data_IF_217011834578
#
_entry.id   IF_217011834578
#
_cell.length_a   1.000
_cell.length_b   1.000
_cell.length_c   1.000
_cell.angle_alpha   90.00
_cell.angle_beta   90.00
_cell.angle_gamma   90.00
#
_symmetry.space_group_name_H-M   'P 1'
#
loop_
_entity.id
_entity.type
_entity.pdbx_description
1 polymer ?
#
# COMPACT_ATOMS: atom_id res chain seq x y z
N UNK A 1 18.03 -12.73 5.41
CA UNK A 1 16.94 -11.95 5.80
C UNK A 1 17.60 -10.68 6.01
N UNK A 2 18.85 -10.71 6.85
CA UNK A 2 20.15 -9.39 6.81
C UNK A 2 20.31 -8.14 5.94
N UNK A 3 20.57 -9.20 4.85
CA UNK A 3 20.77 -8.26 3.25
C UNK A 3 19.16 -7.56 2.66
N UNK A 4 17.94 -8.21 2.47
CA UNK A 4 16.91 -7.80 2.19
C UNK A 4 16.26 -6.67 3.11
N UNK A 5 16.44 -6.15 4.96
CA UNK A 5 16.48 -5.35 5.26
C UNK A 5 17.38 -3.98 4.66
N UNK A 6 18.46 -4.07 4.20
CA UNK A 6 19.42 -3.28 3.67
C UNK A 6 18.47 -2.55 2.54
N UNK A 7 17.61 -2.92 2.03
CA UNK A 7 17.79 -2.94 0.52
C UNK A 7 16.38 -1.44 0.33
N UNK A 8 16.76 -0.51 0.74
CA UNK A 8 15.94 0.33 1.20
C UNK A 8 14.76 1.00 -0.41
N UNK A 9 15.91 0.57 -1.00
CA UNK A 9 14.63 1.09 -2.23
C UNK A 9 13.89 -0.23 -2.89
N UNK A 10 13.98 -0.99 -1.86
CA UNK A 10 12.66 -2.39 -2.90
C UNK A 10 12.41 -2.35 -1.36
N UNK A 11 12.19 -1.96 -0.25
CA UNK A 11 10.87 -1.27 0.60
C UNK A 11 10.19 -0.44 0.01
N UNK A 12 10.49 0.31 -0.48
CA UNK A 12 10.33 1.97 -0.64
C UNK A 12 9.21 1.62 -1.66
N UNK A 13 9.63 0.91 -3.04
CA UNK A 13 9.13 0.11 -3.97
C UNK A 13 8.05 -0.59 -3.64
N UNK A 14 8.09 -1.29 -2.62
CA UNK A 14 6.70 -2.56 -2.38
C UNK A 14 5.62 -0.89 -1.49
N UNK A 15 5.82 -0.82 -0.71
CA UNK A 15 5.06 0.46 0.30
C UNK A 15 4.45 1.55 -1.19
N UNK A 16 4.93 2.05 -1.99
CA UNK A 16 4.54 2.73 -3.22
C UNK A 16 3.65 1.82 -3.91
N UNK A 17 3.98 0.79 -4.04
CA UNK A 17 3.29 -0.04 -5.27
C UNK A 17 1.68 -0.37 -4.34
N UNK A 18 1.60 -0.62 -2.81
CA UNK A 18 0.22 -0.91 -2.04
C UNK A 18 -0.14 0.50 -1.71
N UNK A 19 0.56 1.81 -2.16
CA UNK A 19 -0.19 3.19 -1.59
C UNK A 19 -0.92 3.17 -3.20
N UNK A 20 -0.38 2.90 -4.49
CA UNK A 20 -1.22 3.17 -5.71
C UNK A 20 -2.12 2.40 -5.72
N UNK A 21 -1.77 0.79 -5.66
CA UNK A 21 -2.98 0.13 -5.64
C UNK A 21 -3.14 -0.70 -4.50
N UNK A 22 -3.69 -0.15 -3.53
CA UNK A 22 -4.26 -1.11 -2.30
C UNK A 22 -5.01 -2.70 -2.75
N UNK A 23 -4.75 -3.81 -2.19
CA UNK A 23 -5.28 -4.69 -2.89
C UNK A 23 -6.25 -4.74 -2.28
N UNK A 24 -7.26 -4.09 -1.23
CA UNK A 24 -8.46 -4.49 -0.65
C UNK A 24 -8.96 -2.76 -0.87
N UNK A 25 -9.44 -2.49 -1.98
CA UNK A 25 -9.71 -0.92 -1.93
C UNK A 25 -10.81 -0.33 -0.67
N UNK A 26 -11.83 -1.21 -0.59
CA UNK A 26 -12.72 -0.70 0.38
C UNK A 26 -12.63 -1.41 1.83
N UNK A 27 -13.13 -0.62 3.02
CA UNK A 27 -13.22 -0.70 4.11
C UNK A 27 -14.50 -0.48 4.73
N UNK A 28 -14.98 -1.34 5.57
CA UNK A 28 -16.50 -1.30 5.56
C UNK A 28 -16.48 -0.76 7.10
N UNK A 29 -17.06 -0.33 7.89
CA UNK A 29 -17.70 -0.45 9.38
C UNK A 29 -19.22 0.25 9.60
N UNK A 30 -19.73 -0.04 11.02
CA UNK A 30 -21.25 0.43 11.10
C UNK A 30 -20.90 1.12 12.28
N UNK A 31 -21.60 2.52 12.35
CA UNK A 31 -21.35 2.91 13.46
C UNK A 31 -22.16 2.84 14.65
N UNK A 32 -21.25 1.90 16.56
CA UNK A 32 -22.08 1.80 17.28
C UNK A 32 -22.95 2.82 17.98
N UNK A 33 -22.24 4.11 17.95
CA UNK A 33 -22.85 4.98 18.63
C UNK A 33 -23.00 6.60 17.58
N UNK A 34 -23.46 7.78 17.84
CA UNK A 34 -23.80 8.44 17.66
C UNK A 34 -21.93 9.44 17.31
N UNK A 35 -21.86 9.58 16.26
CA UNK A 35 -20.23 10.49 16.22
C UNK A 35 -20.04 11.65 15.15
N UNK A 36 -18.88 12.12 15.84
CA UNK A 36 -18.47 12.70 14.36
C UNK A 36 -16.86 12.40 13.54
N UNK A 37 -17.23 12.55 12.40
CA UNK A 37 -15.77 12.29 11.77
C UNK A 37 -15.29 12.95 10.95
N UNK A 38 -13.95 13.35 11.34
CA UNK A 38 -13.20 15.10 10.54
C UNK A 38 -12.48 14.21 10.00
N UNK A 39 -12.12 15.04 8.91
CA UNK A 39 -11.23 15.10 7.82
C UNK A 39 -10.27 16.49 7.98
N UNK A 40 -9.45 16.86 7.09
CA UNK A 40 -8.59 17.94 7.31
C UNK A 40 -9.09 19.35 7.28
N UNK A 41 -10.67 19.74 6.83
CA UNK A 41 -11.47 20.98 6.54
C UNK A 41 -12.74 20.42 6.71
N UNK A 42 -13.36 19.18 7.08
CA UNK A 42 -15.04 19.23 7.04
C UNK A 42 -15.06 18.18 8.36
N UNK A 43 -16.07 18.17 9.41
CA UNK A 43 -16.57 17.33 10.20
C UNK A 43 -17.64 16.59 10.04
N UNK A 44 -18.76 15.38 9.92
CA UNK A 44 -19.57 15.05 9.79
C UNK A 44 -20.02 14.41 10.61
N UNK A 45 -22.01 14.62 10.71
CA UNK A 45 -21.89 14.03 11.81
C UNK A 45 -22.73 12.50 11.23
N UNK A 46 -22.26 11.56 11.91
CA UNK A 46 -22.78 9.96 11.60
C UNK A 46 -24.08 9.49 12.86
N UNK A 47 -24.70 9.02 12.54
CA UNK A 47 -26.12 8.34 13.19
C UNK A 47 -25.47 7.18 13.71
N UNK A 48 -25.50 6.24 14.64
CA UNK A 48 -25.93 4.93 15.05
C UNK A 48 -26.29 4.15 14.02
N UNK A 49 -25.94 3.33 13.31
CA UNK A 49 -26.14 1.97 13.18
C UNK A 49 -25.58 3.05 11.86
N UNK A 50 -25.35 3.61 10.81
CA UNK A 50 -25.15 4.06 9.80
C UNK A 50 -23.93 3.21 8.98
N UNK A 51 -23.76 2.92 7.84
CA UNK A 51 -22.81 2.08 7.07
C UNK A 51 -21.48 3.04 6.95
N UNK A 52 -20.32 3.05 7.30
CA UNK A 52 -19.45 3.63 6.59
C UNK A 52 -18.63 3.00 5.42
N UNK A 53 -17.94 3.49 4.52
CA UNK A 53 -17.27 3.10 3.82
C UNK A 53 -15.74 3.74 3.66
N UNK A 54 -14.54 3.57 3.46
CA UNK A 54 -13.68 3.82 3.49
C UNK A 54 -12.80 3.08 2.12
N UNK A 55 -12.53 4.56 1.77
CA UNK A 55 -12.28 4.25 0.05
C UNK A 55 -10.44 4.46 -0.17
N UNK A 56 -9.80 3.65 0.26
CA UNK A 56 -7.96 3.64 0.36
C UNK A 56 -7.48 4.29 -0.68
N UNK A 57 -8.16 4.11 -1.94
CA UNK A 57 -7.42 4.47 -3.18
C UNK A 57 -7.67 6.29 -3.28
N UNK A 58 -8.82 6.82 -2.27
CA UNK A 58 -8.54 8.23 -2.29
C UNK A 58 -7.66 8.49 -1.68
N UNK A 59 -7.85 8.12 -0.04
CA UNK A 59 -7.04 8.25 1.36
C UNK A 59 -5.35 8.22 0.84
N UNK A 60 -5.18 7.35 0.73
CA UNK A 60 -3.82 6.69 -0.36
C UNK A 60 -3.01 7.88 -1.80
N UNK A 61 -4.08 8.33 -1.89
CA UNK A 61 -3.65 9.77 -2.95
C UNK A 61 -3.76 11.19 -2.64
N UNK A 62 -4.47 11.38 -1.51
CA UNK A 62 -4.47 12.48 -0.47
C UNK A 62 -3.52 13.50 -1.33
N UNK A 63 -3.38 14.59 -2.13
CA UNK A 63 -2.32 15.53 -2.72
C UNK A 63 -1.90 16.39 -1.12
N UNK A 64 -2.69 16.39 -0.04
CA UNK A 64 -1.98 17.16 1.69
C UNK A 64 -1.57 16.47 2.20
N UNK A 65 -0.99 14.95 1.84
CA UNK A 65 -0.27 14.02 2.34
C UNK A 65 1.02 13.59 1.03
N UNK A 66 0.50 13.29 -0.09
CA UNK A 66 1.60 12.84 -0.52
C UNK A 66 1.53 13.79 -2.32
N UNK A 67 2.89 14.15 -2.01
CA UNK A 67 3.20 15.10 -2.93
C UNK A 67 2.93 14.39 -4.47
N UNK A 68 2.72 15.00 -5.65
CA UNK A 68 1.98 13.78 -6.98
C UNK A 68 1.33 12.83 -6.89
N UNK A 69 0.78 12.61 -6.06
CA UNK A 69 0.03 11.39 -5.51
C UNK A 69 -0.44 10.47 -6.69
N UNK A 70 -0.71 10.55 -8.04
CA UNK A 70 -0.52 9.74 -8.99
C UNK A 70 0.05 9.53 -9.74
N UNK A 71 1.56 9.67 -9.36
CA UNK A 71 2.97 9.44 -9.59
C UNK A 71 3.53 8.51 -9.24
N UNK A 72 4.14 6.96 -9.31
CA UNK A 72 4.91 6.21 -8.96
C UNK A 72 6.37 6.25 -8.35
N UNK A 73 6.31 6.98 -6.95
CA UNK A 73 7.60 7.48 -6.69
C UNK A 73 7.90 7.14 -5.54
N UNK A 74 8.96 5.73 -5.51
CA UNK A 74 9.03 4.53 -4.35
C UNK A 74 9.79 5.58 -3.51
N UNK A 75 10.88 6.44 -4.05
CA UNK A 75 11.96 7.57 -3.02
C UNK A 75 11.36 8.27 -1.66
N UNK A 76 9.78 8.31 -2.02
CA UNK A 76 9.06 9.15 -1.53
C UNK A 76 8.93 8.55 -0.14
N UNK A 77 9.10 6.96 0.07
CA UNK A 77 8.94 6.58 1.41
C UNK A 77 10.97 5.99 1.80
N UNK A 78 11.94 6.44 1.39
CA UNK A 78 13.37 6.57 1.70
C UNK A 78 13.37 7.63 2.90
N UNK A 79 14.26 7.64 3.52
CA UNK A 79 15.20 8.01 4.88
C UNK A 79 14.27 8.90 5.75
N UNK A 80 14.36 9.81 6.52
CA UNK A 80 13.73 10.10 7.48
C UNK A 80 11.96 11.08 7.19
N UNK A 81 11.66 11.44 6.06
CA UNK A 81 10.54 12.07 5.61
C UNK A 81 9.78 10.78 5.17
N UNK A 82 10.52 9.85 4.30
CA UNK A 82 9.95 8.50 4.12
C UNK A 82 9.52 8.02 5.37
N UNK A 83 10.30 7.74 6.61
CA UNK A 83 9.62 7.06 7.74
C UNK A 83 8.17 7.26 7.92
N UNK A 84 8.63 8.88 8.29
CA UNK A 84 6.57 9.83 8.51
C UNK A 84 5.55 9.26 7.77
N UNK A 85 6.00 9.69 6.41
CA UNK A 85 4.83 9.29 5.35
C UNK A 85 4.60 7.60 5.46
N UNK A 86 4.99 6.81 6.52
CA UNK A 86 4.17 5.11 6.60
C UNK A 86 3.62 5.58 7.44
N UNK A 87 2.85 6.47 8.10
CA UNK A 87 2.39 6.85 9.49
C UNK A 87 0.43 6.88 8.57
N UNK A 88 0.98 7.35 7.24
CA UNK A 88 -0.47 7.65 5.97
C UNK A 88 -0.50 6.32 5.43
N UNK A 89 0.32 5.15 5.38
CA UNK A 89 0.24 4.54 4.86
C UNK A 89 -1.13 3.06 5.50
N UNK A 90 -2.02 2.31 5.21
CA UNK A 90 -3.02 2.26 6.13
C UNK A 90 -3.06 0.59 5.42
N UNK A 91 -2.92 -0.03 6.54
CA UNK A 91 -3.33 -2.01 6.51
C UNK A 91 -4.47 -2.31 7.13
N UNK A 92 -5.73 -2.11 6.59
CA UNK A 92 -7.00 -2.31 7.21
C UNK A 92 -7.10 -0.70 7.39
N UNK A 93 -7.75 -0.75 8.88
CA UNK A 93 -8.10 -0.04 9.84
C UNK A 93 -6.35 0.83 10.33
N UNK A 94 -4.97 0.04 10.26
CA UNK A 94 -4.12 0.38 11.21
C UNK A 94 -3.19 1.28 9.99
N UNK A 95 -2.55 2.47 10.36
CA UNK A 95 -1.44 2.53 9.80
C UNK A 95 -0.18 1.51 10.17
N UNK A 96 0.81 1.42 9.06
CA UNK A 96 2.08 0.64 9.13
C UNK A 96 3.16 0.65 10.29
N UNK A 97 3.02 2.00 10.96
CA UNK A 97 3.95 2.23 12.30
C UNK A 97 3.30 1.95 13.38
N UNK A 98 1.88 1.52 13.22
CA UNK A 98 1.29 1.35 14.52
C UNK A 98 1.19 -0.55 14.92
N UNK A 99 1.09 -0.84 16.18
CA UNK A 99 0.96 -1.60 16.62
C UNK A 99 -0.53 -2.30 16.61
N UNK A 100 -1.17 -3.36 16.08
CA UNK A 100 -2.09 -3.68 16.13
C UNK A 100 -3.34 -3.66 17.67
N UNK A 101 -3.96 -3.00 17.90
CA UNK A 101 -5.06 -3.37 18.97
C UNK A 101 -6.58 -3.37 18.53
N UNK A 102 -7.44 -3.80 19.94
CA UNK A 102 -8.77 -4.07 19.59
C UNK A 102 -9.25 -2.83 19.22
N UNK A 103 -8.65 -1.21 19.07
CA UNK A 103 -9.11 -0.54 18.35
C UNK A 103 -8.68 -0.01 17.06
N UNK A 104 -7.33 -0.62 16.94
CA UNK A 104 -6.30 -0.86 15.81
C UNK A 104 -6.08 -2.07 14.95
N UNK A 105 -7.21 -2.04 13.95
CA UNK A 105 -6.94 -3.57 13.80
C UNK A 105 -6.28 -3.20 12.00
N UNK A 106 -5.44 -4.11 12.53
CA UNK A 106 -4.07 -4.38 11.31
C UNK A 106 -4.81 -5.40 10.01
N UNK A 107 -3.88 -5.86 9.33
CA UNK A 107 -4.38 -6.52 8.18
C UNK A 107 -3.48 -7.86 8.82
N UNK A 108 -4.00 -8.65 9.21
CA UNK A 108 -2.99 -10.29 9.66
C UNK A 108 -1.94 -10.50 8.60
N UNK A 109 -2.07 -10.03 7.55
CA UNK A 109 -1.21 -10.76 6.96
C UNK A 109 0.09 -9.18 6.18
N UNK A 110 0.14 -8.47 6.85
CA UNK A 110 1.19 -7.25 6.78
C UNK A 110 2.47 -7.93 6.53
N UNK A 111 2.96 -8.43 7.80
CA UNK A 111 4.38 -8.36 7.45
C UNK A 111 4.64 -9.48 6.63
N UNK A 112 3.74 -10.40 5.81
CA UNK A 112 3.78 -11.54 5.06
C UNK A 112 3.91 -10.90 3.79
N UNK A 113 2.94 -10.33 3.64
CA UNK A 113 2.85 -9.66 1.91
C UNK A 113 4.22 -8.70 2.07
N UNK A 114 4.27 -8.05 3.02
CA UNK A 114 5.64 -7.10 3.21
C UNK A 114 7.16 -7.79 2.43
N UNK A 115 7.00 -8.73 3.41
CA UNK A 115 8.35 -10.09 2.81
C UNK A 115 8.14 -10.21 1.54
N UNK A 116 6.87 -11.16 1.37
CA UNK A 116 7.21 -11.51 -0.12
C UNK A 116 6.74 -10.86 -1.31
N UNK A 117 6.09 -10.00 -0.94
CA UNK A 117 6.68 -8.91 -1.94
C UNK A 117 7.97 -7.96 -1.99
N UNK A 118 8.70 -7.76 -1.18
CA UNK A 118 10.26 -7.46 -1.00
C UNK A 118 11.07 -8.77 -1.74
N UNK A 119 10.74 -10.25 -1.42
CA UNK A 119 11.95 -10.93 -1.78
C UNK A 119 11.24 -11.13 -3.79
N UNK A 120 10.00 -11.42 -4.14
CA UNK A 120 9.76 -11.32 -5.20
C UNK A 120 10.46 -9.62 -6.07
N UNK A 121 10.84 -8.89 -5.51
CA UNK A 121 11.21 -7.63 -6.34
C UNK A 121 12.92 -7.72 -6.20
N UNK A 122 13.53 -8.42 -5.30
CA UNK A 122 14.58 -8.27 -5.19
C UNK A 122 15.23 -9.66 -5.60
N UNK A 123 14.36 -10.70 -6.15
CA UNK A 123 14.73 -11.85 -6.97
C UNK A 123 14.61 -11.65 -8.46
N UNK A 124 13.63 -10.88 -8.72
CA UNK A 124 13.63 -10.27 -9.99
C UNK A 124 14.62 -9.75 -10.58
N UNK A 125 14.75 -8.46 -9.81
CA UNK A 125 16.41 -7.85 -10.45
C UNK A 125 17.47 -8.88 -10.25
N UNK A 126 17.46 -9.19 -9.04
CA UNK A 126 18.99 -10.06 -9.18
C UNK A 126 19.23 -11.30 -10.13
N UNK A 127 18.22 -11.51 -10.77
CA UNK A 127 18.12 -12.91 -11.78
C UNK A 127 18.20 -12.11 -13.42
N UNK A 128 17.08 -11.29 -13.28
CA UNK A 128 17.25 -10.68 -15.12
C UNK A 128 17.95 -9.12 -14.95
N UNK A 129 18.26 -9.13 -16.02
CA UNK A 129 18.43 -7.79 -16.53
C UNK A 129 17.91 -6.93 -17.22
N UNK A 130 17.05 -7.74 -17.94
CA UNK A 130 15.83 -7.38 -18.81
C UNK A 130 14.26 -8.32 -18.79
N UNK A 131 13.03 -7.57 -18.81
CA UNK A 131 12.04 -8.04 -18.50
C UNK A 131 10.77 -7.11 -19.45
N UNK A 132 10.01 -7.89 -19.83
CA UNK A 132 9.01 -7.48 -20.74
C UNK A 132 7.85 -7.79 -20.34
N UNK A 133 6.31 -7.03 -19.37
CA UNK A 133 5.55 -6.70 -19.05
C UNK A 133 4.74 -7.16 -20.19
N UNK A 134 3.36 -7.45 -20.34
CA UNK A 134 2.04 -7.31 -21.26
C UNK A 134 1.01 -7.21 -19.83
N UNK A 135 0.09 -6.34 -19.94
CA UNK A 135 -0.93 -6.39 -19.43
C UNK A 135 -2.02 -7.11 -20.25
N UNK A 136 -2.71 -8.53 -19.47
CA UNK A 136 -3.71 -9.38 -20.18
C UNK A 136 -5.19 -8.77 -19.52
N UNK A 137 -6.22 -8.45 -20.74
CA UNK A 137 -7.53 -8.24 -20.88
C UNK A 137 -8.32 -8.93 -19.77
N UNK A 138 -8.55 -9.00 -18.59
CA UNK A 138 -9.16 -10.01 -17.91
C UNK A 138 -10.32 -8.99 -17.47
N UNK A 139 -11.22 -9.32 -17.31
CA UNK A 139 -12.40 -8.61 -16.54
C UNK A 139 -12.56 -9.04 -15.48
N UNK A 140 -12.36 -8.16 -14.57
CA UNK A 140 -12.27 -8.28 -13.21
C UNK A 140 -10.97 -7.40 -12.29
N UNK A 141 -11.61 -7.37 -10.64
CA UNK A 141 -10.71 -6.20 -9.99
C UNK A 141 -9.10 -6.07 -9.75
N UNK A 142 -8.39 -7.20 -10.38
CA UNK A 142 -7.30 -7.21 -10.85
C UNK A 142 -6.40 -7.25 -12.29
N UNK A 143 -6.18 -6.78 -12.80
CA UNK A 143 -5.38 -7.13 -14.58
C UNK A 143 -4.31 -8.07 -13.92
N UNK A 144 -4.54 -9.41 -14.89
CA UNK A 144 -3.13 -10.33 -14.49
C UNK A 144 -2.02 -9.59 -15.29
N UNK A 145 -0.92 -9.45 -14.97
CA UNK A 145 0.39 -9.35 -15.67
C UNK A 145 1.11 -10.28 -16.16
N UNK A 146 1.39 -10.22 -17.50
CA UNK A 146 2.15 -11.92 -17.71
C UNK A 146 3.55 -11.34 -18.22
N UNK A 147 4.96 -11.97 -18.15
CA UNK A 147 6.06 -12.00 -18.58
C UNK A 147 6.13 -11.94 -20.19
N UNK A 148 6.50 -11.52 -20.78
CA UNK A 148 6.35 -11.96 -22.30
C UNK A 148 7.53 -12.14 -23.01
N UNK A 149 8.72 -11.42 -21.86
CA UNK A 149 10.01 -11.74 -21.82
C UNK A 149 10.91 -11.16 -20.67
N UNK A 150 12.09 -12.31 -20.89
CA UNK A 150 12.87 -12.70 -19.94
C UNK A 150 14.20 -12.98 -20.00
N UNK A 151 14.73 -12.22 -19.62
CA UNK A 151 16.48 -11.98 -19.80
C UNK A 151 17.23 -12.67 -19.08
N UNK A 152 17.89 -13.52 -18.15
CA UNK A 152 18.50 -13.90 -17.18
C UNK A 152 19.79 -12.81 -17.31
N UNK A 153 20.27 -12.62 -16.35
CA UNK A 153 22.04 -12.22 -15.61
C UNK A 153 22.74 -13.28 -15.96
N UNK A 154 23.91 -12.52 -17.23
CA UNK A 154 24.93 -13.67 -17.30
C UNK A 154 25.79 -13.40 -15.96
N UNK A 155 25.98 -14.50 -15.25
CA UNK A 155 27.16 -14.53 -13.92
C UNK A 155 28.13 -14.16 -14.22
#
# INVERSE_FOLDING_TARGET
MAALQKMELVHATVYEALRTDPPVPFQYGRARADMVVESHDSAFRVKKGELLASYQGIAMRDPKVFSSPDSFQPHRFMGPQGKKLLDSLTWSNGAETQTPSTENKQCAGKDFVNLVARLFVANLFLRYDFFKLQQTSAGGTATPIKFSALKKRKQ
#
